data_IF_092434753363
#
_entry.id   IF_092434753363
#
_cell.length_a   1.000
_cell.length_b   1.000
_cell.length_c   1.000
_cell.angle_alpha   90.00
_cell.angle_beta   90.00
_cell.angle_gamma   90.00
#
_symmetry.space_group_name_H-M   'P 1'
#
loop_
_entity.id
_entity.type
_entity.pdbx_description
1 polymer ?
#
# COMPACT_ATOMS: atom_id res chain seq x y z
N UNK A 1 10.95 -7.99 -11.39
CA UNK A 1 10.49 -7.50 -10.20
C UNK A 1 11.35 -6.79 -9.22
N UNK A 2 12.40 -6.55 -9.29
CA UNK A 2 13.38 -5.61 -8.68
C UNK A 2 12.55 -4.10 -8.63
N UNK A 3 11.98 -3.64 -9.87
CA UNK A 3 11.20 -2.43 -9.76
C UNK A 3 9.76 -2.07 -9.00
N UNK A 4 9.25 -3.35 -8.39
CA UNK A 4 8.27 -3.67 -7.55
C UNK A 4 8.53 -3.50 -5.93
N UNK A 5 9.28 -3.91 -5.24
CA UNK A 5 10.16 -3.53 -4.42
C UNK A 5 10.51 -1.72 -4.21
N UNK A 6 11.01 -1.66 -5.44
CA UNK A 6 11.72 -0.07 -5.59
C UNK A 6 10.58 1.43 -5.30
N UNK A 7 9.94 0.69 -6.09
CA UNK A 7 8.21 1.92 -6.23
C UNK A 7 8.12 1.72 -4.86
N UNK A 8 7.70 0.54 -3.95
CA UNK A 8 6.97 0.45 -2.58
C UNK A 8 7.99 1.25 -1.48
N UNK A 9 9.39 1.46 -2.02
CA UNK A 9 10.30 2.01 -1.26
C UNK A 9 10.74 3.79 -1.13
N UNK A 10 10.42 4.19 -2.22
CA UNK A 10 10.08 5.47 -2.97
C UNK A 10 9.74 6.46 -2.61
N UNK A 11 8.30 5.85 -1.61
CA UNK A 11 7.65 6.92 -0.93
C UNK A 11 7.18 6.65 0.51
N UNK A 12 7.65 6.39 1.14
CA UNK A 12 8.38 6.75 2.59
C UNK A 12 9.29 7.78 2.54
N UNK A 13 9.15 8.74 1.89
CA UNK A 13 9.25 10.25 0.88
C UNK A 13 9.41 9.95 -0.32
N UNK A 14 8.55 10.58 -1.66
CA UNK A 14 7.65 11.71 -1.33
C UNK A 14 5.95 11.12 -1.74
N UNK A 15 5.36 11.15 -1.04
CA UNK A 15 3.33 11.24 -1.62
C UNK A 15 3.24 9.70 -2.05
N UNK A 16 2.93 8.66 -1.12
CA UNK A 16 1.90 7.17 -1.57
C UNK A 16 1.26 7.16 -0.19
N UNK A 17 0.12 6.99 -0.57
CA UNK A 17 -0.61 7.28 0.63
C UNK A 17 -1.03 5.79 1.30
N UNK A 18 -0.04 4.42 0.77
CA UNK A 18 -0.28 3.03 1.30
C UNK A 18 1.12 2.90 1.63
N UNK A 19 1.06 1.82 2.83
CA UNK A 19 2.03 1.24 3.70
C UNK A 19 2.91 -0.01 2.83
N UNK A 20 4.11 -0.37 3.33
CA UNK A 20 4.49 -1.37 2.37
C UNK A 20 4.27 -2.70 2.72
N UNK A 21 4.47 -2.58 3.80
CA UNK A 21 3.23 -4.12 4.53
C UNK A 21 1.74 -4.60 4.01
N UNK A 22 1.33 -3.35 3.90
CA UNK A 22 -0.18 -3.58 3.37
C UNK A 22 -0.27 -3.83 1.94
N UNK A 23 0.47 -3.18 1.09
CA UNK A 23 0.65 -3.16 -0.43
C UNK A 23 1.03 -4.96 -0.82
N UNK A 24 2.11 -5.25 0.54
CA UNK A 24 2.34 -6.56 0.03
C UNK A 24 1.40 -7.20 0.60
N UNK A 25 0.42 -7.71 1.60
CA UNK A 25 -0.64 -8.28 1.59
C UNK A 25 -1.57 -8.19 0.58
N UNK A 26 -2.01 -7.23 0.09
CA UNK A 26 -2.83 -7.31 -0.91
C UNK A 26 -2.63 -7.59 -1.95
N UNK A 27 -1.34 -7.20 -2.42
CA UNK A 27 -0.50 -7.50 -3.81
C UNK A 27 -0.45 -9.49 -3.75
N UNK A 28 -0.21 -9.96 -2.32
CA UNK A 28 -0.37 -11.66 -2.28
C UNK A 28 -1.05 -12.29 -2.14
N UNK A 29 -2.21 -11.57 -1.30
CA UNK A 29 -3.60 -12.83 -1.30
C UNK A 29 -4.65 -12.01 -2.25
N UNK A 30 -5.05 -11.14 -2.35
CA UNK A 30 -6.21 -10.22 -3.62
C UNK A 30 -5.79 -10.45 -5.04
N UNK A 31 -4.46 -10.34 -5.04
CA UNK A 31 -3.66 -10.22 -6.70
C UNK A 31 -3.40 -11.65 -7.22
N UNK A 32 -2.50 -12.15 -6.76
CA UNK A 32 -1.49 -13.24 -6.73
C UNK A 32 -2.76 -14.58 -7.19
N UNK A 33 -3.73 -14.84 -5.50
CA UNK A 33 -4.37 -15.82 -5.75
C UNK A 33 -5.69 -15.67 -7.10
N UNK A 34 -5.82 -14.26 -7.65
CA UNK A 34 -7.24 -14.28 -8.14
C UNK A 34 -6.50 -14.47 -9.88
N UNK A 35 -5.23 -14.01 -9.85
CA UNK A 35 -4.47 -14.41 -11.30
C UNK A 35 -4.32 -16.08 -11.55
N UNK A 36 -3.98 -17.22 -10.69
CA UNK A 36 -4.30 -18.27 -10.60
C UNK A 36 -5.36 -18.58 -10.39
N UNK A 37 -6.09 -18.16 -9.90
CA UNK A 37 -7.53 -18.63 -10.25
C UNK A 37 -8.79 -18.45 -11.23
N UNK A 38 -8.38 -16.84 -12.11
CA UNK A 38 -9.08 -16.79 -13.51
C UNK A 38 -7.80 -15.81 -14.29
N UNK A 39 -8.11 -17.31 -15.65
CA UNK A 39 -7.24 -16.55 -16.40
C UNK A 39 -7.26 -15.42 -17.29
N UNK A 40 -8.76 -14.86 -17.23
CA UNK A 40 -8.88 -13.14 -18.19
C UNK A 40 -8.18 -12.10 -16.94
N UNK A 41 -8.04 -12.52 -15.83
CA UNK A 41 -7.89 -11.16 -14.68
C UNK A 41 -6.60 -10.49 -14.87
N UNK A 42 -7.34 -9.62 -15.19
CA UNK A 42 -6.19 -8.50 -15.55
C UNK A 42 -5.94 -7.49 -14.11
N UNK A 43 -4.69 -7.53 -13.43
CA UNK A 43 -5.05 -6.93 -12.03
C UNK A 43 -5.03 -5.36 -12.05
N UNK A 44 -4.24 -4.70 -13.28
CA UNK A 44 -3.87 -3.95 -13.84
C UNK A 44 -5.62 -2.79 -13.75
N UNK A 45 -6.67 -3.87 -14.59
CA UNK A 45 -8.11 -3.07 -14.94
C UNK A 45 -8.82 -4.11 -13.72
N UNK A 46 -9.06 -4.87 -13.06
CA UNK A 46 -9.86 -5.51 -12.14
C UNK A 46 -9.51 -5.37 -10.84
N UNK A 47 -8.13 -4.65 -10.24
CA UNK A 47 -8.21 -4.42 -9.19
C UNK A 47 -7.59 -2.70 -8.53
N UNK A 48 -8.39 -2.46 -8.02
CA UNK A 48 -8.18 -1.34 -7.33
C UNK A 48 -8.25 -1.45 -5.90
N UNK A 49 -6.47 -1.18 -5.77
CA UNK A 49 -5.68 -0.96 -4.40
C UNK A 49 -5.91 -0.04 -3.61
N UNK A 50 -7.31 -0.31 -2.74
CA UNK A 50 -7.71 0.69 -1.66
C UNK A 50 -7.39 0.14 -0.05
N UNK A 51 -6.94 1.38 0.47
CA UNK A 51 -6.48 1.48 1.78
C UNK A 51 -7.41 2.58 2.39
N UNK A 52 -7.74 2.00 3.90
CA UNK A 52 -8.34 2.79 4.56
C UNK A 52 -7.58 2.74 6.10
N UNK A 53 -7.90 4.01 6.64
CA UNK A 53 -6.65 4.70 7.94
C UNK A 53 -6.27 3.69 9.10
N UNK A 54 -7.79 2.79 9.58
CA UNK A 54 -7.83 1.77 10.17
C UNK A 54 -6.70 0.49 9.83
N UNK A 55 -6.58 0.28 8.22
CA UNK A 55 -5.61 -0.81 7.93
C UNK A 55 -4.10 -0.22 8.06
N UNK A 56 -3.73 1.25 8.16
CA UNK A 56 -2.44 1.50 9.14
C UNK A 56 -2.21 1.32 10.89
N UNK A 57 -0.80 1.14 10.75
CA UNK A 57 -0.30 1.23 12.36
C UNK A 57 -0.29 2.97 12.18
N UNK A 58 -0.11 3.20 13.50
CA UNK A 58 0.38 4.77 13.82
C UNK A 58 1.27 5.23 13.27
N UNK A 59 2.79 4.99 13.24
CA UNK A 59 3.40 4.83 12.28
C UNK A 59 3.54 5.04 11.09
N UNK A 60 2.85 3.80 10.02
CA UNK A 60 2.57 4.20 9.18
C UNK A 60 1.62 5.50 8.73
N UNK A 61 0.59 5.47 9.24
CA UNK A 61 -0.17 6.73 9.11
C UNK A 61 0.41 8.06 9.34
N UNK A 62 1.58 8.09 10.56
CA UNK A 62 2.03 9.76 10.58
C UNK A 62 3.27 9.44 9.43
N UNK A 63 3.53 8.25 8.76
CA UNK A 63 4.62 8.44 7.58
C UNK A 63 3.87 8.66 6.54
N UNK A 64 2.40 8.86 6.20
CA UNK A 64 1.25 8.79 5.25
C UNK A 64 1.01 10.38 5.19
N UNK A 65 1.19 11.12 6.19
CA UNK A 65 0.89 12.55 6.50
C UNK A 65 1.45 13.54 5.79
N UNK A 66 0.48 14.46 5.11
CA UNK A 66 0.87 15.14 4.12
C UNK A 66 1.61 16.71 4.27
N UNK A 67 1.37 16.69 6.37
CA UNK A 67 2.16 17.97 6.81
C UNK A 67 2.08 17.75 8.10
N UNK A 68 2.98 18.42 8.88
CA UNK A 68 3.56 18.09 10.37
C UNK A 68 2.46 18.09 11.02
N UNK A 69 0.93 19.06 10.75
CA UNK A 69 0.01 19.21 11.72
C UNK A 69 -1.09 17.91 11.69
N UNK A 70 -0.74 17.02 10.57
CA UNK A 70 -1.14 15.99 10.44
C UNK A 70 -0.79 14.70 11.15
N UNK A 71 0.85 14.88 12.38
CA UNK A 71 1.25 14.10 13.28
C UNK A 71 0.80 13.76 14.20
N UNK A 72 0.34 12.35 14.47
CA UNK A 72 -0.24 12.14 16.09
C UNK A 72 0.74 12.11 16.77
N UNK A 73 1.16 12.69 18.26
CA UNK A 73 2.30 12.79 19.24
C UNK A 73 1.41 12.29 20.45
N UNK A 74 2.08 11.19 21.09
CA UNK A 74 1.85 10.75 22.08
C UNK A 74 2.29 11.92 23.61
N UNK A 75 1.05 11.97 24.26
CA UNK A 75 1.42 12.68 24.86
C UNK A 75 1.69 12.14 26.35
#
# INVERSE_FOLDING_TARGET
MTDLARAVAGSLGGRVGIAPRLFLKKLVGDVLDRVEQFEDFDPRKHYALTVTGTELTGTERNAAAGSADDIELPL
#
